data_IF_485604129382
#
_entry.id   IF_485604129382
#
_cell.length_a   1.000
_cell.length_b   1.000
_cell.length_c   1.000
_cell.angle_alpha   90.00
_cell.angle_beta   90.00
_cell.angle_gamma   90.00
#
_symmetry.space_group_name_H-M   'P 1'
#
loop_
_entity.id
_entity.type
_entity.pdbx_description
1 polymer ?
#
# COMPACT_ATOMS: atom_id res chain seq x y z
N UNK A 1 -3.59 -9.52 -2.49
CA UNK A 1 -4.79 -10.24 -2.67
C UNK A 1 -5.67 -10.39 -1.44
N UNK A 2 -7.15 -10.87 -1.40
CA UNK A 2 -7.32 -11.69 -0.31
C UNK A 2 -7.10 -12.91 -0.11
N UNK A 3 -7.36 -12.66 1.49
CA UNK A 3 -7.47 -14.42 1.79
C UNK A 3 -8.08 -15.53 1.12
N UNK A 4 -7.97 -16.88 0.67
CA UNK A 4 -8.82 -17.63 -0.10
C UNK A 4 -10.02 -17.61 0.89
N UNK A 5 -11.14 -17.76 -0.50
CA UNK A 5 -12.47 -17.96 -0.17
C UNK A 5 -12.87 -19.24 -0.72
N UNK A 6 -14.44 -19.97 -0.37
CA UNK A 6 -14.43 -21.42 -1.01
C UNK A 6 -16.12 -20.93 -1.26
N UNK A 7 -17.15 -21.51 -1.85
CA UNK A 7 -18.05 -21.12 -2.34
C UNK A 7 -18.64 -22.48 -1.58
N UNK A 8 -19.72 -21.96 -0.89
CA UNK A 8 -20.47 -23.36 0.27
C UNK A 8 -22.04 -23.64 -0.67
N UNK A 9 -21.86 -22.84 -1.72
CA UNK A 9 -23.52 -23.49 -2.76
C UNK A 9 -23.16 -23.41 -4.33
N UNK A 10 -23.37 -23.72 -5.73
CA UNK A 10 -23.03 -23.43 -6.64
C UNK A 10 -23.82 -21.91 -7.08
N UNK A 11 -22.71 -20.83 -7.36
CA UNK A 11 -22.90 -19.71 -8.08
C UNK A 11 -22.51 -19.27 -9.32
N UNK A 12 -22.87 -18.03 -9.96
CA UNK A 12 -22.52 -17.67 -11.12
C UNK A 12 -21.87 -16.31 -10.73
N UNK A 13 -20.27 -15.80 -10.97
CA UNK A 13 -19.51 -14.54 -10.84
C UNK A 13 -19.46 -14.01 -12.21
N UNK A 14 -19.72 -13.16 -12.87
CA UNK A 14 -19.55 -12.56 -14.24
C UNK A 14 -19.53 -13.35 -15.87
N UNK A 15 -20.59 -14.06 -15.09
CA UNK A 15 -20.58 -15.01 -16.21
C UNK A 15 -19.95 -16.44 -15.59
N UNK A 16 -19.28 -16.49 -15.09
CA UNK A 16 -18.50 -17.96 -15.22
C UNK A 16 -19.04 -18.45 -13.54
N UNK A 17 -19.45 -20.18 -13.79
CA UNK A 17 -19.81 -20.68 -13.12
C UNK A 17 -18.62 -21.31 -11.81
N UNK A 18 -19.07 -21.46 -10.82
CA UNK A 18 -18.74 -21.60 -9.37
C UNK A 18 -18.95 -23.08 -8.65
N UNK A 19 -18.38 -23.88 -8.86
CA UNK A 19 -19.08 -25.24 -7.72
C UNK A 19 -19.22 -24.91 -6.53
N UNK A 20 -19.49 -26.06 -5.43
CA UNK A 20 -19.51 -26.07 -4.26
C UNK A 20 -18.28 -26.67 -4.09
N UNK A 21 -17.40 -25.90 -2.75
CA UNK A 21 -16.26 -26.19 -2.64
C UNK A 21 -15.19 -25.91 -3.09
N UNK A 22 -15.29 -25.07 -4.39
CA UNK A 22 -14.26 -24.58 -5.17
C UNK A 22 -13.60 -23.13 -4.19
N UNK A 23 -12.21 -22.91 -4.69
CA UNK A 23 -11.79 -22.20 -4.13
C UNK A 23 -11.54 -20.65 -4.99
N UNK A 24 -12.14 -19.53 -4.24
CA UNK A 24 -12.34 -18.38 -4.93
C UNK A 24 -11.16 -17.47 -4.59
N UNK A 25 -10.14 -16.78 -4.72
CA UNK A 25 -9.33 -15.46 -4.80
C UNK A 25 -9.43 -14.46 -5.46
N UNK A 26 -10.06 -13.50 -4.54
CA UNK A 26 -10.07 -12.28 -4.92
C UNK A 26 -8.95 -11.39 -4.85
N UNK A 27 -8.83 -11.01 -6.39
CA UNK A 27 -7.83 -9.71 -6.43
C UNK A 27 -8.08 -8.35 -6.31
N UNK A 28 -7.61 -7.87 -5.05
CA UNK A 28 -8.25 -6.93 -4.80
C UNK A 28 -7.53 -5.51 -5.24
N UNK A 29 -6.10 -6.01 -6.03
CA UNK A 29 -5.70 -4.90 -6.73
C UNK A 29 -5.82 -5.00 -7.89
N UNK A 30 -6.40 -5.57 -8.50
CA UNK A 30 -7.02 -5.76 -9.87
C UNK A 30 -8.29 -4.42 -9.72
N UNK A 31 -8.81 -4.90 -8.80
CA UNK A 31 -10.67 -4.22 -8.40
C UNK A 31 -10.09 -2.80 -8.08
N UNK A 32 -8.82 -2.06 -7.07
CA UNK A 32 -8.47 -1.15 -7.04
C UNK A 32 -7.78 -0.59 -8.31
N UNK A 33 -7.79 -1.16 -9.53
CA UNK A 33 -7.45 -0.35 -10.87
C UNK A 33 -8.58 -0.90 -11.84
N UNK A 34 -9.85 -0.96 -11.78
CA UNK A 34 -11.12 -1.23 -12.48
C UNK A 34 -11.07 -0.20 -12.99
N UNK A 35 -10.96 0.41 -14.59
CA UNK A 35 -11.19 1.20 -15.22
C UNK A 35 -12.82 1.75 -15.53
N UNK A 36 -14.06 0.71 -14.89
CA UNK A 36 -15.45 0.94 -14.81
C UNK A 36 -15.37 1.68 -13.60
N UNK A 37 -14.92 1.57 -12.36
CA UNK A 37 -14.77 2.39 -11.13
C UNK A 37 -14.00 3.37 -11.34
N UNK A 38 -12.86 3.05 -11.48
CA UNK A 38 -11.79 4.34 -11.57
C UNK A 38 -10.99 5.50 -12.37
N UNK A 39 -11.81 6.44 -12.35
CA UNK A 39 -10.87 7.11 -13.82
C UNK A 39 -9.33 7.37 -13.90
N UNK A 40 -8.54 7.03 -14.99
CA UNK A 40 -7.16 7.41 -15.09
C UNK A 40 -6.51 5.79 -13.71
N UNK A 41 -7.13 4.52 -13.72
CA UNK A 41 -6.80 3.79 -12.24
C UNK A 41 -5.26 3.84 -12.20
N UNK A 42 -4.35 4.00 -13.29
CA UNK A 42 -3.11 3.85 -13.31
C UNK A 42 -2.41 4.91 -12.75
N UNK A 43 -2.98 6.18 -12.28
CA UNK A 43 -2.43 7.54 -12.07
C UNK A 43 -2.79 7.66 -10.58
N UNK A 44 -1.54 7.67 -10.13
CA UNK A 44 -2.00 8.24 -8.30
C UNK A 44 -1.98 9.83 -8.55
N UNK A 45 -3.23 9.77 -7.93
CA UNK A 45 -4.23 11.06 -8.01
C UNK A 45 -4.28 11.22 -6.07
N UNK A 46 -3.26 11.84 -5.88
CA UNK A 46 -3.55 12.32 -3.82
C UNK A 46 -5.27 13.22 -3.32
N UNK A 47 -5.83 14.04 -4.93
CA UNK A 47 -6.69 14.75 -4.59
C UNK A 47 -8.44 13.85 -5.14
N UNK A 48 -8.18 12.66 -5.32
CA UNK A 48 -9.08 11.88 -5.61
C UNK A 48 -10.42 11.43 -4.77
N UNK A 49 -11.95 12.39 -4.63
CA UNK A 49 -12.37 12.42 -3.91
C UNK A 49 -13.26 10.77 -3.74
N UNK A 50 -13.50 10.49 -4.60
CA UNK A 50 -14.51 9.17 -4.92
C UNK A 50 -13.26 8.32 -4.97
N UNK A 51 -12.80 7.49 -3.56
CA UNK A 51 -11.88 6.42 -3.80
C UNK A 51 -11.90 5.39 -2.06
N UNK A 52 -13.47 4.74 -3.16
CA UNK A 52 -13.55 3.55 -2.31
C UNK A 52 -12.85 2.37 -2.79
N UNK A 53 -11.50 2.36 -2.14
CA UNK A 53 -10.51 1.32 -2.17
C UNK A 53 -11.05 -0.02 -1.79
N UNK A 54 -10.38 -0.82 -1.84
CA UNK A 54 -10.27 -2.33 -1.56
C UNK A 54 -9.27 -3.05 -0.43
N UNK A 55 -8.49 -1.85 -0.68
CA UNK A 55 -7.28 -2.28 -0.04
C UNK A 55 -6.77 -2.43 1.47
N UNK A 56 -8.26 -2.52 1.93
CA UNK A 56 -8.67 -3.11 3.49
C UNK A 56 -10.18 -4.42 3.36
N UNK A 57 -10.22 -4.50 2.30
CA UNK A 57 -10.84 -5.85 2.17
C UNK A 57 -12.63 -4.55 2.01
N UNK A 58 -13.69 -5.72 2.20
CA UNK A 58 -14.99 -5.18 2.85
C UNK A 58 -16.02 -6.49 2.95
N UNK A 59 -17.08 -6.12 3.31
CA UNK A 59 -17.90 -7.01 4.01
C UNK A 59 -17.49 -7.65 5.42
N UNK A 60 -17.60 -8.78 5.55
CA UNK A 60 -17.97 -8.99 7.12
C UNK A 60 -16.31 -8.89 8.11
N UNK A 61 -15.62 -9.43 6.39
CA UNK A 61 -14.33 -9.68 6.87
C UNK A 61 -13.06 -8.80 6.75
N UNK A 62 -14.01 -7.08 6.97
CA UNK A 62 -13.23 -6.21 7.32
C UNK A 62 -12.30 -5.58 7.46
N UNK A 63 -11.22 -5.30 7.28
CA UNK A 63 -9.99 -5.30 8.05
C UNK A 63 -9.96 -4.41 9.32
N UNK A 64 -10.24 -5.38 10.24
CA UNK A 64 -10.61 -4.69 11.71
C UNK A 64 -9.17 -3.36 12.01
N UNK A 65 -8.07 -3.25 11.46
CA UNK A 65 -6.78 -2.88 11.79
C UNK A 65 -6.82 -1.66 10.74
N UNK A 66 -8.09 -1.55 9.78
CA UNK A 66 -8.37 0.03 9.11
C UNK A 66 -7.23 1.03 9.38
N UNK A 67 -8.27 1.72 10.83
CA UNK A 67 -8.15 3.04 11.40
C UNK A 67 -6.88 3.01 11.70
N UNK A 68 -5.63 2.01 12.69
CA UNK A 68 -4.94 1.96 12.82
C UNK A 68 -3.96 2.31 11.73
N UNK A 69 -3.73 1.07 10.95
CA UNK A 69 -3.42 1.26 9.23
C UNK A 69 -3.18 2.23 9.07
N UNK A 70 -4.55 3.76 9.00
CA UNK A 70 -4.43 4.91 7.87
C UNK A 70 -3.72 6.12 9.14
N UNK A 71 -4.08 5.54 10.18
CA UNK A 71 -2.66 6.54 11.49
C UNK A 71 -1.48 6.39 11.70
N UNK A 72 -1.03 4.86 11.48
CA UNK A 72 0.60 4.61 11.28
C UNK A 72 0.96 5.41 9.85
N UNK A 73 0.35 5.30 8.57
CA UNK A 73 0.63 5.11 7.60
C UNK A 73 0.78 7.27 7.26
N UNK A 74 -0.20 7.66 8.03
CA UNK A 74 -0.45 9.40 7.51
C UNK A 74 1.03 9.68 8.92
N UNK A 75 0.84 9.30 9.82
CA UNK A 75 2.02 9.80 10.68
C UNK A 75 3.26 9.31 9.95
N UNK A 76 3.43 8.29 9.75
CA UNK A 76 5.25 7.68 8.92
C UNK A 76 5.34 8.63 7.80
N UNK A 77 4.78 8.65 6.58
CA UNK A 77 5.01 9.03 5.66
C UNK A 77 5.05 10.81 6.06
N UNK A 78 4.27 11.07 6.66
CA UNK A 78 3.90 12.48 6.76
C UNK A 78 5.12 12.62 7.71
N UNK A 79 5.74 12.06 8.95
CA UNK A 79 6.88 12.35 9.42
C UNK A 79 8.63 12.56 8.85
N UNK A 80 8.29 11.16 7.54
CA UNK A 80 9.80 10.93 6.61
C UNK A 80 9.76 12.50 5.80
N UNK A 81 8.75 13.03 5.11
CA UNK A 81 8.61 13.32 4.30
C UNK A 81 8.92 15.08 4.62
N UNK A 82 8.58 14.91 6.08
CA UNK A 82 8.90 16.50 6.48
C UNK A 82 10.37 16.21 7.56
N UNK A 83 10.98 15.36 7.52
CA UNK A 83 12.09 15.05 8.07
C UNK A 83 13.07 15.00 7.28
N UNK A 84 13.11 14.46 6.19
CA UNK A 84 13.84 14.33 4.89
C UNK A 84 13.05 14.83 3.39
N UNK A 85 13.65 15.89 3.35
CA UNK A 85 12.59 16.40 2.40
C UNK A 85 13.54 16.00 1.24
N UNK A 86 15.19 15.90 1.19
CA UNK A 86 15.44 15.27 -0.26
C UNK A 86 15.37 13.65 0.07
N UNK A 87 14.60 13.28 0.41
CA UNK A 87 14.40 11.27 0.40
C UNK A 87 14.62 10.91 -0.89
N UNK A 88 15.50 10.68 -1.39
CA UNK A 88 15.45 9.67 -2.97
C UNK A 88 15.92 8.30 -3.11
N UNK A 89 15.42 7.66 -3.91
CA UNK A 89 16.50 6.31 -4.19
C UNK A 89 17.39 6.14 -4.27
N UNK A 90 18.40 5.24 -3.68
CA UNK A 90 19.84 5.27 -3.71
C UNK A 90 20.75 4.33 -4.84
N UNK A 91 19.12 3.78 -5.60
CA UNK A 91 19.16 2.91 -6.41
C UNK A 91 18.53 2.95 -7.88
N UNK A 92 18.58 2.58 -8.64
CA UNK A 92 17.94 2.72 -10.25
C UNK A 92 16.76 1.93 -9.89
N UNK A 93 14.94 2.46 -10.28
CA UNK A 93 14.28 1.70 -9.85
C UNK A 93 14.33 0.36 -10.23
N UNK A 94 14.53 0.32 -11.53
CA UNK A 94 14.64 -1.37 -12.07
C UNK A 94 15.17 -2.69 -11.22
N UNK A 95 16.46 -1.66 -10.39
CA UNK A 95 16.95 -2.98 -9.25
C UNK A 95 16.09 -3.11 -8.02
N UNK A 96 14.94 -2.02 -8.08
CA UNK A 96 14.26 -2.83 -6.75
C UNK A 96 13.30 -4.07 -6.75
N UNK A 97 13.62 -5.30 -5.77
CA UNK A 97 12.93 -6.37 -6.11
C UNK A 97 11.72 -5.96 -5.07
N UNK A 98 10.74 -7.49 -5.60
CA UNK A 98 9.38 -7.22 -4.64
C UNK A 98 9.69 -8.37 -4.03
N UNK A 99 8.79 -9.09 -2.86
CA UNK A 99 8.43 -9.87 -1.92
C UNK A 99 7.44 -10.49 -2.68
N UNK A 100 8.41 -11.65 -2.77
CA UNK A 100 7.57 -13.12 -3.20
C UNK A 100 6.36 -13.49 -2.53
N UNK A 101 4.94 -14.22 -2.99
CA UNK A 101 4.15 -14.22 -2.31
C UNK A 101 2.39 -13.53 -3.05
N UNK A 102 1.50 -14.06 -2.98
CA UNK A 102 0.67 -13.99 -3.56
C UNK A 102 -0.45 -12.81 -3.19
N UNK A 103 -0.08 -12.81 -0.75
CA UNK A 103 -1.28 -12.42 -0.57
C UNK A 103 -0.44 -10.52 -0.01
N UNK A 104 0.64 -10.46 0.37
CA UNK A 104 1.01 -8.46 0.40
C UNK A 104 2.38 -8.18 -0.66
N UNK A 105 1.64 -7.10 -1.07
CA UNK A 105 2.36 -6.34 -2.01
C UNK A 105 3.56 -5.65 -1.38
N UNK A 106 4.97 -5.63 -1.58
CA UNK A 106 5.74 -4.87 -1.16
C UNK A 106 6.87 -5.23 -1.72
N UNK A 107 7.86 -4.29 -1.06
CA UNK A 107 9.71 -4.23 -1.60
C UNK A 107 10.19 -5.27 -0.36
N UNK A 108 11.36 -5.66 -0.99
CA UNK A 108 11.92 -6.70 -0.10
C UNK A 108 13.07 -5.43 0.61
N UNK A 109 13.01 -4.79 0.12
CA UNK A 109 14.05 -3.35 0.48
C UNK A 109 13.70 -2.04 -0.46
N UNK A 110 14.13 -1.22 0.25
CA UNK A 110 13.58 0.33 -0.60
C UNK A 110 15.12 0.98 0.22
N UNK A 111 16.38 1.04 -1.24
CA UNK A 111 17.40 1.31 -0.64
C UNK A 111 17.51 3.53 -0.59
N UNK A 112 17.52 3.83 0.03
CA UNK A 112 17.01 5.25 -0.07
C UNK A 112 18.48 6.55 0.65
N UNK A 113 18.44 7.75 -0.16
CA UNK A 113 19.76 8.50 0.16
C UNK A 113 18.91 9.53 0.46
N UNK A 114 19.37 10.84 1.49
CA UNK A 114 18.81 12.02 2.12
C UNK A 114 20.22 12.61 2.27
N UNK A 115 20.25 13.68 2.73
CA UNK A 115 21.41 14.87 3.08
C UNK A 115 21.30 14.76 4.62
N UNK A 116 22.33 14.68 5.07
CA UNK A 116 22.43 14.78 6.57
C UNK A 116 21.51 15.74 6.96
N UNK A 117 20.95 15.45 7.96
CA UNK A 117 20.12 16.45 8.93
C UNK A 117 21.22 17.33 9.58
N UNK A 118 21.25 18.56 9.32
CA UNK A 118 22.86 19.21 10.08
C UNK A 118 22.35 19.13 11.55
N UNK A 119 23.52 18.95 11.87
CA UNK A 119 23.25 18.83 13.85
C UNK A 119 23.38 20.18 13.92
N UNK A 120 22.30 20.98 14.51
CA UNK A 120 22.40 22.09 15.14
C UNK A 120 23.47 22.15 16.36
N UNK A 121 24.68 23.20 16.13
CA UNK A 121 25.65 23.05 16.71
C UNK A 121 25.45 23.08 17.88
N UNK A 122 26.27 22.14 19.18
CA UNK A 122 26.86 22.17 20.07
C UNK A 122 27.88 23.46 20.36
N UNK A 123 27.44 24.47 20.08
CA UNK A 123 28.59 25.70 20.28
C UNK A 123 29.23 25.27 21.96
N UNK A 124 29.99 24.58 22.15
CA UNK A 124 30.56 24.85 23.50
C UNK A 124 31.00 26.21 23.45
N UNK A 125 30.68 27.03 24.50
CA UNK A 125 31.19 28.13 24.70
C UNK A 125 32.63 27.53 26.35
N UNK A 126 33.63 27.42 25.03
CA UNK A 126 35.19 27.57 25.83
C UNK A 126 35.86 28.87 26.18
N UNK A 127 36.51 29.20 27.52
CA UNK A 127 36.81 30.92 27.30
C UNK A 127 35.62 31.71 28.06
N UNK A 128 35.88 32.48 28.84
CA UNK A 128 37.14 32.80 29.82
C UNK A 128 36.61 33.22 31.30
#
# INVERSE_FOLDING_TARGET
MATWRFATEPLEIGGERIGEGDPVLVVLAAADRDPAKFDRPDVLDLGRRDNQHLGYGHGIHYCLGAPLARLEGRVALGSLLRRLPDVRLAVDPSELRWRGGLIMRGLRQLPVQFGAVGSAGTRRSESL
#
